data_IF_001296411504
#
_entry.id   IF_001296411504
#
_cell.length_a   1.000
_cell.length_b   1.000
_cell.length_c   1.000
_cell.angle_alpha   90.00
_cell.angle_beta   90.00
_cell.angle_gamma   90.00
#
_symmetry.space_group_name_H-M   'P 1'
#
loop_
_entity.id
_entity.type
_entity.pdbx_description
1 polymer ?
#
# COMPACT_ATOMS: atom_id res chain seq x y z
N UNK A 1 3.73 5.25 -4.86
CA UNK A 1 4.96 5.81 -5.60
C UNK A 1 5.90 4.65 -5.88
N UNK A 2 5.15 2.95 -6.34
CA UNK A 2 5.60 2.48 -7.15
C UNK A 2 5.43 2.18 -8.96
N UNK A 3 5.76 2.59 -9.69
CA UNK A 3 5.40 2.18 -10.92
C UNK A 3 5.56 0.99 -11.13
N UNK A 4 6.07 0.12 -11.09
CA UNK A 4 6.29 -1.24 -11.48
C UNK A 4 5.34 -1.88 -10.95
N UNK A 5 4.28 -1.52 -9.52
CA UNK A 5 2.98 -2.01 -8.82
C UNK A 5 1.97 -1.38 -9.75
N UNK A 6 1.88 -0.51 -9.74
CA UNK A 6 1.05 0.60 -10.40
C UNK A 6 0.46 -0.37 -12.21
N UNK A 7 1.24 -0.19 -12.46
CA UNK A 7 1.44 -0.58 -14.20
C UNK A 7 0.93 -2.26 -13.77
N UNK A 8 1.59 -3.05 -13.37
CA UNK A 8 1.24 -4.51 -13.38
C UNK A 8 -0.23 -4.58 -12.81
N UNK A 9 -0.70 -3.61 -11.86
CA UNK A 9 -2.20 -3.90 -11.75
C UNK A 9 -3.12 -3.45 -12.25
N UNK A 10 -2.74 -2.25 -13.48
CA UNK A 10 -3.44 -1.77 -14.35
C UNK A 10 -3.47 -3.14 -16.06
N UNK A 11 -2.46 -3.24 -15.95
CA UNK A 11 -1.85 -4.96 -17.10
C UNK A 11 -2.39 -5.90 -16.75
N UNK A 12 -2.99 -6.16 -18.00
CA UNK A 12 -4.13 -7.50 -17.87
C UNK A 12 -3.32 -8.81 -18.05
N UNK A 13 -1.73 -8.84 -18.01
CA UNK A 13 -0.74 -9.76 -17.75
C UNK A 13 -0.26 -10.30 -16.04
N UNK A 14 -0.75 -11.46 -16.39
CA UNK A 14 0.30 -12.00 -15.09
C UNK A 14 1.26 -12.35 -15.26
N UNK A 15 2.04 -11.83 -14.74
CA UNK A 15 3.30 -12.42 -14.33
C UNK A 15 3.22 -13.71 -13.26
N UNK A 16 3.79 -14.71 -13.58
CA UNK A 16 3.67 -16.03 -12.81
C UNK A 16 4.87 -15.79 -11.32
N UNK A 17 5.99 -15.29 -11.61
CA UNK A 17 6.67 -15.24 -10.13
C UNK A 17 6.33 -15.02 -8.71
N UNK A 18 6.87 -14.52 -7.78
CA UNK A 18 5.93 -14.12 -6.46
C UNK A 18 5.63 -12.75 -6.38
N UNK A 19 6.01 -11.95 -6.73
CA UNK A 19 5.08 -10.47 -7.06
C UNK A 19 4.03 -10.55 -7.99
N UNK A 20 4.02 -11.34 -8.86
CA UNK A 20 2.86 -11.76 -10.18
C UNK A 20 1.68 -12.01 -8.90
N UNK A 21 1.86 -13.36 -8.41
CA UNK A 21 1.27 -14.13 -7.33
C UNK A 21 0.36 -12.86 -5.95
N UNK A 22 0.93 -11.88 -5.66
CA UNK A 22 0.87 -11.06 -4.73
C UNK A 22 -0.35 -10.00 -5.51
N UNK A 23 0.35 -9.41 -6.72
CA UNK A 23 -0.48 -8.80 -7.51
C UNK A 23 -2.04 -9.05 -7.80
N UNK A 24 -1.96 -10.30 -8.49
CA UNK A 24 -3.51 -11.13 -8.21
C UNK A 24 -4.00 -11.73 -7.09
N UNK A 25 -3.80 -11.91 -6.13
CA UNK A 25 -4.20 -11.31 -4.93
C UNK A 25 -4.97 -10.03 -4.45
N UNK A 26 -4.29 -8.80 -4.87
CA UNK A 26 -4.40 -7.94 -4.77
C UNK A 26 -5.66 -7.19 -5.89
N UNK A 27 -5.67 -7.43 -6.78
CA UNK A 27 -6.40 -7.71 -7.97
C UNK A 27 -7.81 -8.00 -7.70
N UNK A 28 -7.72 -9.38 -6.93
CA UNK A 28 -8.85 -10.03 -6.59
C UNK A 28 -9.85 -9.00 -5.64
N UNK A 29 -9.47 -8.54 -4.58
CA UNK A 29 -9.88 -7.85 -3.68
C UNK A 29 -10.42 -6.90 -4.75
N UNK A 30 -9.51 -6.10 -5.08
CA UNK A 30 -10.22 -4.86 -5.80
C UNK A 30 -11.12 -4.92 -7.25
N UNK A 31 -11.71 -6.22 -7.43
CA UNK A 31 -12.81 -6.69 -8.41
C UNK A 31 -13.96 -6.51 -7.49
N UNK A 32 -14.17 -6.65 -6.36
CA UNK A 32 -14.75 -6.18 -5.71
C UNK A 32 -14.99 -5.05 -4.73
N UNK A 33 -14.49 -3.77 -5.35
CA UNK A 33 -14.65 -2.27 -5.04
C UNK A 33 -15.01 -1.71 -6.77
N UNK A 34 -16.44 -1.23 -6.63
CA UNK A 34 -16.41 -0.47 -8.00
C UNK A 34 -15.75 0.97 -8.17
N UNK A 35 -15.74 1.68 -7.11
CA UNK A 35 -15.22 3.08 -6.88
C UNK A 35 -13.53 2.89 -6.64
N UNK A 36 -12.60 2.51 -7.17
CA UNK A 36 -11.22 2.89 -7.00
C UNK A 36 -10.36 3.38 -8.60
N UNK A 37 -9.34 4.39 -8.01
CA UNK A 37 -8.59 4.41 -8.91
C UNK A 37 -6.96 4.11 -8.14
N UNK A 38 -6.50 3.50 -8.89
CA UNK A 38 -5.14 3.16 -8.99
C UNK A 38 -3.86 3.88 -9.36
N UNK A 39 -3.47 5.03 -9.20
CA UNK A 39 -2.45 6.04 -9.49
C UNK A 39 -1.13 6.14 -8.98
N UNK A 40 -0.11 6.27 -9.78
CA UNK A 40 1.20 6.70 -9.21
C UNK A 40 1.80 7.80 -9.00
N UNK A 41 1.67 8.01 -7.67
CA UNK A 41 1.52 9.26 -7.38
C UNK A 41 3.78 9.64 -7.06
N UNK A 42 4.05 11.03 -7.11
CA UNK A 42 5.24 11.51 -6.78
C UNK A 42 5.47 11.12 -5.44
N UNK A 43 7.13 10.58 -5.07
CA UNK A 43 7.36 10.32 -3.82
C UNK A 43 6.74 11.29 -2.46
N UNK A 44 7.12 12.42 -2.76
CA UNK A 44 6.78 13.20 -1.72
C UNK A 44 5.75 13.26 -1.10
N UNK A 45 4.36 12.98 -1.97
CA UNK A 45 2.94 13.06 -1.98
C UNK A 45 2.71 11.48 -0.77
N UNK A 46 3.56 10.72 -0.81
CA UNK A 46 3.60 9.85 -0.13
C UNK A 46 4.69 9.04 1.21
N UNK A 47 4.75 10.74 1.39
CA UNK A 47 6.25 10.60 2.56
C UNK A 47 5.63 9.97 3.65
N UNK A 48 4.15 10.10 4.43
CA UNK A 48 3.76 9.59 5.59
C UNK A 48 3.86 8.00 5.60
N UNK A 49 2.91 7.23 4.14
CA UNK A 49 2.98 5.90 4.05
C UNK A 49 4.67 5.59 4.33
N UNK A 50 5.56 6.43 3.47
CA UNK A 50 7.42 5.87 3.66
C UNK A 50 7.44 5.72 5.07
N UNK A 51 7.18 6.64 5.66
CA UNK A 51 7.54 6.62 7.54
C UNK A 51 6.87 5.48 7.66
N UNK A 52 5.60 5.35 8.03
CA UNK A 52 4.51 4.13 8.48
C UNK A 52 5.67 2.98 7.86
N UNK A 53 5.73 2.54 6.82
CA UNK A 53 6.83 1.85 6.33
C UNK A 53 7.85 0.89 6.58
N UNK A 54 8.57 2.39 7.11
CA UNK A 54 9.83 2.11 7.73
C UNK A 54 9.87 1.94 9.65
N UNK A 55 8.77 2.81 9.41
CA UNK A 55 8.36 2.00 11.73
C UNK A 55 8.29 0.86 11.34
N UNK A 56 7.27 0.13 10.50
CA UNK A 56 6.73 -1.33 10.44
C UNK A 56 7.91 -2.20 10.43
N UNK A 57 9.22 -1.73 9.57
CA UNK A 57 10.22 -2.94 10.03
C UNK A 57 10.78 -2.87 10.91
N UNK A 58 10.69 -1.67 12.03
CA UNK A 58 11.50 -2.31 13.45
C UNK A 58 10.15 -2.98 14.37
N UNK A 59 9.52 -3.63 13.94
CA UNK A 59 8.50 -5.03 14.51
C UNK A 59 8.97 -6.25 13.47
N UNK A 60 9.85 -7.00 15.03
CA UNK A 60 10.26 -8.00 14.45
C UNK A 60 8.97 -9.13 13.82
N UNK A 61 7.97 -9.00 13.95
CA UNK A 61 6.69 -9.47 13.94
C UNK A 61 5.58 -8.60 12.94
N UNK A 62 4.13 -8.81 12.31
CA UNK A 62 3.23 -8.34 12.73
C UNK A 62 2.59 -8.13 13.94
N UNK A 63 2.30 -6.79 14.01
CA UNK A 63 1.17 -6.19 15.03
C UNK A 63 0.19 -5.28 14.22
N UNK A 64 -0.97 -5.92 15.30
CA UNK A 64 -2.20 -4.93 15.14
C UNK A 64 -2.59 -4.26 16.27
N UNK A 65 -2.72 -2.85 16.00
CA UNK A 65 -3.09 -1.98 17.04
C UNK A 65 -4.09 -1.28 17.11
N UNK A 66 -5.00 -1.84 17.81
CA UNK A 66 -6.66 -1.44 18.27
C UNK A 66 -7.37 0.34 17.90
N UNK A 67 -6.05 1.09 18.25
CA UNK A 67 -6.45 2.22 18.33
C UNK A 67 -4.89 3.08 17.49
N UNK A 68 -4.88 3.95 16.98
CA UNK A 68 -3.92 4.76 16.30
C UNK A 68 -3.30 5.20 17.32
N UNK A 69 -1.91 4.84 17.71
CA UNK A 69 -0.91 5.25 18.79
C UNK A 69 -0.64 6.55 19.19
N UNK A 70 -0.66 7.34 19.58
CA UNK A 70 -0.88 8.78 20.06
C UNK A 70 0.82 9.41 19.11
N UNK A 71 2.15 8.30 18.63
CA UNK A 71 2.84 8.94 18.27
C UNK A 71 2.66 9.19 17.03
N UNK A 72 1.50 8.05 16.16
CA UNK A 72 1.60 8.48 14.88
C UNK A 72 -0.18 9.55 14.11
N UNK A 73 -0.22 9.45 15.61
CA UNK A 73 -1.38 10.50 15.11
C UNK A 73 -2.03 11.59 14.51
N UNK A 74 -1.25 12.41 14.64
CA UNK A 74 -1.09 13.81 13.91
C UNK A 74 -0.33 13.31 12.62
N UNK A 75 0.33 12.28 12.40
CA UNK A 75 0.79 11.80 11.41
C UNK A 75 -0.34 11.10 9.98
N UNK A 76 -1.34 10.52 10.99
CA UNK A 76 -2.55 10.02 10.12
C UNK A 76 -3.53 10.29 10.26
N UNK A 77 -4.02 11.86 10.52
CA UNK A 77 -4.58 12.85 10.41
C UNK A 77 -4.96 13.60 9.63
N UNK A 78 -3.45 13.60 9.10
CA UNK A 78 -3.19 14.62 7.63
C UNK A 78 -3.21 14.07 6.66
N UNK A 79 -3.57 12.59 6.81
CA UNK A 79 -3.89 12.00 5.35
C UNK A 79 -5.38 11.46 4.98
N UNK A 80 -6.17 11.88 6.10
CA UNK A 80 -7.25 11.47 5.76
C UNK A 80 -8.38 12.57 5.29
#
# INVERSE_FOLDING_TARGET
DCKVVVDKINFEYVDRFELGAIILQCKNLLVHKPNYRIQFVRRKANDVTRFLARVATSHTRLKFFQHIPSCIFSLIMNEI
#
